data_IF_691517844971
#
_entry.id   IF_691517844971
#
_cell.length_a   1.000
_cell.length_b   1.000
_cell.length_c   1.000
_cell.angle_alpha   90.00
_cell.angle_beta   90.00
_cell.angle_gamma   90.00
#
_symmetry.space_group_name_H-M   'P 1'
#
loop_
_entity.id
_entity.type
_entity.pdbx_description
1 polymer ?
#
# COMPACT_ATOMS: atom_id res chain seq x y z
N UNK A 1 48.25 34.12 11.51
CA UNK A 1 47.66 33.28 11.56
C UNK A 1 45.84 33.92 10.88
N UNK A 2 45.53 33.62 9.81
CA UNK A 2 44.01 34.51 9.32
C UNK A 2 43.50 33.34 7.90
N UNK A 3 42.38 32.78 8.88
CA UNK A 3 41.63 31.52 8.41
C UNK A 3 41.12 32.45 6.91
N UNK A 4 41.27 31.99 6.10
CA UNK A 4 40.45 32.66 4.65
C UNK A 4 39.22 31.42 4.79
N UNK A 5 37.99 31.87 5.32
CA UNK A 5 36.89 31.18 4.86
C UNK A 5 36.80 31.20 3.64
N UNK A 6 36.62 30.18 2.68
CA UNK A 6 36.52 30.23 0.89
C UNK A 6 35.13 30.71 0.84
N UNK A 7 35.08 31.55 -0.43
CA UNK A 7 33.99 31.72 -0.82
C UNK A 7 33.14 31.38 -0.70
N UNK A 8 31.54 30.81 -0.23
CA UNK A 8 30.48 29.86 -0.46
C UNK A 8 30.18 30.13 -2.13
N UNK A 9 30.85 29.14 -2.91
CA UNK A 9 30.59 29.07 -4.36
C UNK A 9 29.63 28.07 -4.07
N UNK A 10 28.49 27.84 -4.83
CA UNK A 10 27.96 26.65 -4.61
C UNK A 10 25.95 27.25 -4.64
N UNK A 11 25.16 26.13 -5.10
CA UNK A 11 24.08 26.17 -5.10
C UNK A 11 23.52 26.97 -3.54
N UNK A 12 23.77 26.58 -2.66
CA UNK A 12 24.03 27.53 -1.17
C UNK A 12 24.36 28.31 -0.88
N UNK A 13 25.65 28.92 -1.37
CA UNK A 13 26.25 30.09 -1.50
C UNK A 13 24.74 31.24 -1.93
N UNK A 14 24.76 30.83 -3.39
CA UNK A 14 23.47 31.43 -4.16
C UNK A 14 22.37 31.94 -3.19
N UNK A 15 21.45 30.66 -2.88
CA UNK A 15 20.79 30.96 -2.19
C UNK A 15 20.71 31.77 -0.88
N UNK A 16 21.84 31.87 0.17
CA UNK A 16 22.36 32.87 0.67
C UNK A 16 22.72 34.03 0.55
N UNK A 17 22.45 34.17 -0.70
CA UNK A 17 23.34 35.79 -1.36
C UNK A 17 21.49 36.20 -1.91
N UNK A 18 21.07 35.62 -2.68
CA UNK A 18 19.94 35.89 -3.09
C UNK A 18 18.17 35.53 -2.63
N UNK A 19 18.20 36.43 -1.51
CA UNK A 19 16.58 36.61 -0.43
C UNK A 19 15.56 36.27 -1.03
N UNK A 20 15.08 36.80 -2.03
CA UNK A 20 14.11 37.00 -3.10
C UNK A 20 13.87 35.22 -3.44
N UNK A 21 14.26 34.78 -4.21
CA UNK A 21 14.93 33.48 -4.86
C UNK A 21 14.35 32.22 -3.56
N UNK A 22 15.47 32.19 -2.46
CA UNK A 22 14.73 31.72 -1.06
C UNK A 22 13.59 32.07 -0.88
N UNK A 23 12.94 32.95 -0.87
CA UNK A 23 11.57 33.15 -0.31
C UNK A 23 10.50 32.46 -0.96
N UNK A 24 10.60 32.82 -2.76
CA UNK A 24 10.00 32.53 -3.05
C UNK A 24 9.60 30.63 -3.23
N UNK A 25 10.75 30.44 -3.70
CA UNK A 25 11.09 28.34 -3.18
C UNK A 25 10.56 28.02 -1.91
N UNK A 26 10.28 28.83 -1.02
CA UNK A 26 9.91 28.16 0.38
C UNK A 26 8.51 28.49 0.56
N UNK A 27 7.80 29.81 -0.28
CA UNK A 27 6.70 29.95 -0.15
C UNK A 27 6.00 28.87 -1.40
N UNK A 28 6.61 28.36 -2.26
CA UNK A 28 6.03 27.39 -2.96
C UNK A 28 6.02 26.06 -2.62
N UNK A 29 7.40 25.77 -1.87
CA UNK A 29 6.76 24.40 -0.84
C UNK A 29 5.91 24.40 -0.04
N UNK A 30 5.90 24.91 0.67
CA UNK A 30 4.59 25.26 1.75
C UNK A 30 3.33 25.21 0.74
N UNK A 31 3.23 26.01 -0.51
CA UNK A 31 1.62 25.59 -0.87
C UNK A 31 1.77 24.66 -1.44
N UNK A 32 2.52 24.26 -2.20
CA UNK A 32 2.29 22.62 -2.87
C UNK A 32 2.48 21.47 -1.63
N UNK A 33 2.81 21.92 -0.33
CA UNK A 33 2.51 20.83 0.60
C UNK A 33 1.48 20.95 1.36
N UNK A 34 1.13 22.09 1.47
CA UNK A 34 -0.73 22.17 1.71
C UNK A 34 -1.73 21.81 0.87
N UNK A 35 -1.11 22.02 -0.31
CA UNK A 35 -2.11 21.74 -1.54
C UNK A 35 -2.01 19.90 -1.22
N UNK A 36 -0.62 19.14 -1.48
CA UNK A 36 -0.62 18.01 -0.91
C UNK A 36 -1.68 17.08 0.31
N UNK A 37 -1.51 17.61 1.49
CA UNK A 37 -2.26 17.40 2.72
C UNK A 37 -3.42 17.62 2.51
N UNK A 38 -4.43 18.65 1.52
CA UNK A 38 -5.78 18.70 1.63
C UNK A 38 -5.96 17.58 0.35
N UNK A 39 -5.22 17.38 -0.55
CA UNK A 39 -5.46 16.50 -1.86
C UNK A 39 -4.91 14.57 -1.19
N UNK A 40 -4.43 14.93 -0.12
CA UNK A 40 -4.19 13.23 0.13
C UNK A 40 -5.47 12.38 0.76
N UNK A 41 -5.79 11.56 -0.19
CA UNK A 41 -7.07 10.45 0.75
C UNK A 41 -6.71 9.55 1.68
N UNK A 42 -7.49 9.70 2.31
CA UNK A 42 -6.84 9.05 3.83
C UNK A 42 -8.10 7.92 3.56
N UNK A 43 -7.42 6.73 3.60
CA UNK A 43 -8.51 5.58 3.99
C UNK A 43 -8.57 5.22 5.11
N UNK A 44 -9.63 4.96 5.81
CA UNK A 44 -9.72 4.53 7.17
C UNK A 44 -9.25 2.98 7.19
N UNK A 45 -9.29 2.00 6.10
CA UNK A 45 -9.31 0.80 6.13
C UNK A 45 -8.37 0.66 4.47
N UNK A 46 -6.67 0.75 4.38
CA UNK A 46 -6.44 0.15 3.07
C UNK A 46 -7.10 -0.77 2.30
N UNK A 47 -7.45 -0.51 1.40
CA UNK A 47 -7.71 -2.23 0.20
C UNK A 47 -6.85 -2.18 0.41
N UNK A 48 -6.64 -3.58 1.59
CA UNK A 48 -5.88 -4.87 0.91
C UNK A 48 -6.52 -5.85 -0.01
N UNK A 49 -6.14 -6.44 -1.24
CA UNK A 49 -6.96 -7.20 -1.89
C UNK A 49 -6.40 -8.55 -1.32
N UNK A 50 -7.56 -8.96 -0.80
CA UNK A 50 -7.40 -10.83 0.11
C UNK A 50 -7.59 -11.41 -0.85
N UNK A 51 -6.54 -12.13 -1.95
CA UNK A 51 -7.12 -13.26 -2.82
C UNK A 51 -7.71 -14.41 -2.01
N UNK A 52 -8.47 -14.19 -1.52
CA UNK A 52 -9.74 -15.25 -1.15
C UNK A 52 -11.17 -15.64 -1.49
N UNK A 53 -10.91 -16.88 -1.67
CA UNK A 53 -12.31 -17.47 -2.30
C UNK A 53 -13.40 -17.85 -1.37
N UNK A 54 -14.60 -17.87 -1.34
CA UNK A 54 -15.41 -18.54 -0.12
C UNK A 54 -16.14 -19.21 -0.99
N UNK A 55 -16.24 -20.47 -0.93
CA UNK A 55 -17.67 -21.78 -1.29
C UNK A 55 -18.46 -21.85 0.10
N UNK A 56 -19.62 -21.86 0.14
CA UNK A 56 -20.31 -22.21 0.74
C UNK A 56 -21.35 -23.48 0.63
N UNK A 57 -21.39 -24.31 0.79
CA UNK A 57 -22.34 -25.37 0.74
C UNK A 57 -23.34 -26.25 1.86
N UNK A 58 -24.76 -25.43 1.85
CA UNK A 58 -25.46 -25.90 3.06
C UNK A 58 -26.27 -26.69 2.76
N UNK A 59 -25.47 -27.97 3.60
CA UNK A 59 -26.05 -29.29 3.67
C UNK A 59 -26.38 -29.96 4.82
N UNK A 60 -28.04 -30.37 5.01
CA UNK A 60 -28.43 -30.70 6.31
C UNK A 60 -29.25 -31.60 7.08
N UNK A 61 -28.80 -31.86 8.51
CA UNK A 61 -29.03 -33.88 8.41
C UNK A 61 -28.02 -34.71 8.16
N UNK A 62 -27.04 -34.59 7.87
CA UNK A 62 -26.18 -35.69 7.29
C UNK A 62 -25.21 -35.87 8.16
N UNK A 63 -25.00 -37.15 8.42
CA UNK A 63 -23.63 -37.06 9.39
C UNK A 63 -22.41 -36.36 8.86
N UNK A 64 -21.44 -36.28 9.72
CA UNK A 64 -20.17 -35.15 9.00
C UNK A 64 -19.30 -36.17 8.24
N UNK A 65 -19.59 -37.31 8.19
CA UNK A 65 -18.65 -38.11 7.45
C UNK A 65 -19.32 -38.56 6.17
N UNK A 66 -20.42 -38.44 5.87
CA UNK A 66 -21.26 -38.42 4.52
C UNK A 66 -20.93 -37.00 3.66
N UNK A 67 -21.07 -35.53 4.68
CA UNK A 67 -20.74 -34.82 4.41
C UNK A 67 -19.04 -34.29 3.63
N UNK A 68 -18.40 -34.92 4.79
CA UNK A 68 -16.61 -34.83 3.89
C UNK A 68 -16.23 -35.77 2.60
N UNK A 69 -16.91 -36.83 2.62
CA UNK A 69 -16.87 -37.87 1.27
C UNK A 69 -17.81 -37.40 0.30
N UNK A 70 -19.06 -37.02 0.42
CA UNK A 70 -19.85 -36.54 -0.48
C UNK A 70 -19.89 -35.38 -1.24
N UNK A 71 -19.53 -34.17 -0.20
CA UNK A 71 -19.61 -32.72 -0.60
C UNK A 71 -17.44 -32.09 -0.59
N UNK A 72 -17.48 -31.96 0.90
CA UNK A 72 -16.27 -31.71 0.72
C UNK A 72 -15.06 -31.94 -0.23
N UNK A 73 -14.93 -33.56 -0.23
CA UNK A 73 -13.85 -34.29 -0.86
C UNK A 73 -13.85 -33.87 -2.77
N UNK A 74 -14.84 -34.15 -2.74
CA UNK A 74 -15.56 -33.84 -4.40
C UNK A 74 -14.83 -32.48 -4.97
N UNK A 75 -15.62 -31.15 -3.67
CA UNK A 75 -15.38 -29.87 -4.14
C UNK A 75 -13.91 -29.37 -4.00
N UNK A 76 -13.50 -29.88 -3.04
CA UNK A 76 -11.42 -30.32 -3.76
C UNK A 76 -10.75 -30.77 -4.37
N UNK A 77 -11.17 -31.65 -4.88
CA UNK A 77 -10.55 -32.55 -6.03
C UNK A 77 -10.75 -31.72 -7.47
N UNK A 78 -12.58 -31.23 -7.51
CA UNK A 78 -12.95 -30.29 -8.42
C UNK A 78 -11.42 -28.89 -8.59
N UNK A 79 -11.37 -28.14 -7.09
CA UNK A 79 -10.71 -27.25 -7.33
C UNK A 79 -8.73 -27.25 -7.28
N UNK A 80 -8.82 -28.49 -6.89
CA UNK A 80 -7.35 -29.04 -7.87
C UNK A 80 -6.52 -29.07 -8.66
N UNK A 81 -7.24 -28.44 -9.45
CA UNK A 81 -7.11 -28.28 -11.04
C UNK A 81 -6.58 -27.39 -11.08
N UNK A 82 -7.10 -26.35 -10.20
CA UNK A 82 -7.03 -24.41 -10.78
C UNK A 82 -5.34 -24.40 -10.49
N UNK A 83 -4.68 -24.24 -11.18
CA UNK A 83 -3.43 -23.05 -10.76
C UNK A 83 -3.53 -21.72 -10.05
N UNK A 84 -2.60 -21.48 -9.06
CA UNK A 84 -2.66 -20.63 -8.05
C UNK A 84 -2.99 -20.42 -6.73
N UNK A 85 -3.95 -21.74 -6.44
CA UNK A 85 -4.68 -21.64 -5.40
C UNK A 85 -3.48 -22.49 -4.08
N UNK A 86 -2.94 -21.82 -3.17
CA UNK A 86 -1.95 -21.55 -2.11
C UNK A 86 -2.13 -22.25 -0.96
N UNK A 87 -3.96 -22.37 -0.51
CA UNK A 87 -4.13 -22.67 0.93
C UNK A 87 -5.75 -23.15 0.43
N UNK A 88 -6.03 -23.99 0.83
CA UNK A 88 -7.69 -24.97 1.31
C UNK A 88 -7.38 -24.95 3.08
N UNK A 89 -9.18 -24.27 3.39
CA UNK A 89 -9.32 -24.58 4.49
C UNK A 89 -10.77 -25.05 4.66
N UNK A 90 -11.17 -26.15 5.26
CA UNK A 90 -12.84 -26.34 5.35
C UNK A 90 -12.60 -26.83 6.74
#
# INVERSE_FOLDING_TARGET
MSETTPPVSGLIGWFATNHVAANLLMIFIIGAGCWGLFTTKREMFPEVQIDQVSVRVPYLGAAPLEVEEGVVIRVEEAIKSIEGISQISS
#
